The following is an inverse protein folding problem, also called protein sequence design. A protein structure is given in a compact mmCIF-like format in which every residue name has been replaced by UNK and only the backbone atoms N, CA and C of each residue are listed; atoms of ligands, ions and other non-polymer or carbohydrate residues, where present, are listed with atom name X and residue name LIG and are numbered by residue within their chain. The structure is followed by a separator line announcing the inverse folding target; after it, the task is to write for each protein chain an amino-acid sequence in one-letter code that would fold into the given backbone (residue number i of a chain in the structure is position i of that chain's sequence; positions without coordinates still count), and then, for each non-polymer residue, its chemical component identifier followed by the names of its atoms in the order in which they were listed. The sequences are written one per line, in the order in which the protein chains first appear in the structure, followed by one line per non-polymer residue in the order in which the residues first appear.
data_IF_283045754315
#
_entry.id   IF_283045754315
#
_cell.length_a   1.000
_cell.length_b   1.000
_cell.length_c   1.000
_cell.angle_alpha   90.00
_cell.angle_beta   90.00
_cell.angle_gamma   90.00
#
_symmetry.space_group_name_H-M   'P 1'
#
loop_
_entity.id
_entity.type
_entity.pdbx_description
1 polymer ?
#
# COMPACT_ATOMS: atom_id res chain seq x y z
N UNK A 1 6.33 -3.10 8.02
CA UNK A 1 6.18 -4.39 8.16
C UNK A 1 5.39 -4.79 6.86
N UNK A 2 5.85 -6.70 6.73
CA UNK A 2 5.26 -7.19 5.57
C UNK A 2 3.97 -7.38 5.49
N UNK A 3 2.91 -7.21 5.14
CA UNK A 3 1.60 -7.08 5.13
C UNK A 3 1.08 -8.33 4.32
N UNK A 4 0.21 -8.90 5.14
CA UNK A 4 -0.40 -10.13 3.91
C UNK A 4 -1.28 -9.50 3.10
N UNK A 5 -1.41 -9.70 1.81
CA UNK A 5 -2.24 -9.64 0.76
C UNK A 5 -2.69 -10.43 0.08
N UNK A 6 -2.57 -11.75 0.24
CA UNK A 6 -3.62 -12.96 -0.02
C UNK A 6 -4.80 -13.19 -0.20
N UNK A 7 -5.67 -12.18 0.83
CA UNK A 7 -6.59 -12.22 1.00
C UNK A 7 -7.57 -11.95 0.20
N UNK A 8 -8.73 -11.01 0.64
CA UNK A 8 -9.44 -10.11 -0.28
C UNK A 8 -9.10 -8.57 0.71
N UNK A 9 -8.36 -8.13 0.41
CA UNK A 9 -7.59 -6.95 0.78
C UNK A 9 -8.01 -5.78 -0.30
N UNK A 10 -8.54 -4.43 0.32
CA UNK A 10 -8.87 -3.13 0.13
C UNK A 10 -7.38 -2.24 0.06
N UNK A 11 -7.05 -2.05 -1.00
CA UNK A 11 -6.41 -1.17 -0.70
C UNK A 11 -6.42 0.62 -0.98
N UNK A 12 -6.58 1.63 0.07
CA UNK A 12 -6.68 2.92 0.24
C UNK A 12 -5.31 3.54 -0.01
N UNK A 13 -5.47 4.54 -0.84
CA UNK A 13 -3.92 5.72 -1.51
C UNK A 13 -4.73 6.87 -1.08
N UNK A 14 -4.01 7.92 -0.21
CA UNK A 14 -4.15 9.18 -0.36
C UNK A 14 -3.95 10.28 -2.00
N UNK A 15 -4.75 11.33 -1.78
CA UNK A 15 -4.36 12.24 -2.90
C UNK A 15 -3.20 13.04 -2.31
N UNK A 16 -2.48 13.69 -3.56
CA UNK A 16 -1.44 13.50 -3.80
C UNK A 16 -0.73 14.58 -2.85
N UNK A 17 -1.55 15.48 -2.31
CA UNK A 17 -0.90 16.67 -1.50
C UNK A 17 -1.55 16.52 0.05
N UNK A 18 -3.01 16.12 0.48
CA UNK A 18 -3.15 15.99 1.77
C UNK A 18 -3.46 15.01 2.35
N UNK A 19 -2.45 13.49 1.44
CA UNK A 19 -2.41 12.43 1.76
C UNK A 19 -3.59 11.59 2.14
N UNK A 20 -3.78 10.33 3.14
CA UNK A 20 -4.91 9.87 3.46
C UNK A 20 -5.01 10.88 4.98
N UNK A 21 -6.52 11.04 4.67
CA UNK A 21 -7.01 12.22 6.22
C UNK A 21 -6.99 10.97 7.37
N UNK A 22 -7.45 11.81 8.59
CA UNK A 22 -7.37 10.87 9.85
C UNK A 22 -8.67 9.71 10.07
N UNK A 23 -9.54 9.55 9.08
CA UNK A 23 -10.15 8.56 8.60
C UNK A 23 -9.76 7.26 9.08
N UNK A 24 -8.53 7.05 8.49
CA UNK A 24 -7.50 6.14 7.89
C UNK A 24 -7.19 5.52 9.14
N UNK A 25 -6.24 5.97 9.81
CA UNK A 25 -5.72 5.89 11.41
C UNK A 25 -6.20 5.04 12.40
N UNK A 26 -7.69 4.69 11.82
CA UNK A 26 -8.38 3.55 12.70
C UNK A 26 -7.28 2.45 12.86
N UNK A 27 -8.08 1.99 13.99
CA UNK A 27 -7.00 0.42 14.65
C UNK A 27 -7.58 -0.45 13.30
N UNK A 28 -8.73 -0.28 12.89
CA UNK A 28 -9.34 -1.63 12.25
C UNK A 28 -8.29 -1.26 10.55
N UNK A 29 -7.79 -0.59 10.38
CA UNK A 29 -6.64 -0.43 9.15
C UNK A 29 -5.48 -0.58 9.15
N UNK A 30 -4.60 -1.48 8.44
CA UNK A 30 -3.31 -1.30 8.42
C UNK A 30 -2.36 -0.61 7.78
N UNK A 31 -1.58 -0.26 8.11
CA UNK A 31 -0.61 1.22 7.65
C UNK A 31 0.42 0.26 6.93
N UNK A 32 1.07 0.82 5.92
CA UNK A 32 1.83 0.00 4.77
C UNK A 32 2.52 0.71 4.44
N UNK A 33 3.79 1.25 3.87
CA UNK A 33 4.71 2.44 3.45
C UNK A 33 5.42 1.63 2.38
N UNK A 34 5.59 2.26 1.49
CA UNK A 34 6.96 1.96 0.25
C UNK A 34 8.09 2.43 1.05
N UNK A 35 9.40 1.59 1.04
CA UNK A 35 10.67 2.68 1.60
C UNK A 35 10.85 3.83 0.53
N UNK A 36 10.51 4.52 1.44
CA UNK A 36 11.71 6.13 0.40
C UNK A 36 12.99 5.74 0.71
N UNK A 37 14.38 5.80 -0.29
CA UNK A 37 15.56 5.37 0.06
C UNK A 37 16.51 6.82 -0.29
N UNK A 38 15.81 7.77 -0.72
CA UNK A 38 16.01 9.30 -0.96
C UNK A 38 15.68 10.38 -0.28
N UNK A 39 15.20 11.96 -0.82
CA UNK A 39 14.94 12.76 -0.37
C UNK A 39 13.48 13.65 -0.54
N UNK A 40 13.13 12.25 -1.59
CA UNK A 40 11.67 12.62 -1.75
C UNK A 40 10.89 12.35 -0.78
N UNK A 41 9.20 13.02 -0.80
CA UNK A 41 8.59 12.70 0.71
C UNK A 41 7.49 11.32 0.21
N UNK A 42 7.63 11.19 -1.09
CA UNK A 42 6.58 10.15 -1.70
C UNK A 42 6.61 10.08 -3.15
N UNK A 43 6.46 9.23 -3.59
CA UNK A 43 6.00 8.73 -4.70
C UNK A 43 4.91 9.22 -5.57
N UNK A 44 4.41 9.47 -6.84
CA UNK A 44 3.67 9.50 -7.41
C UNK A 44 2.24 8.13 -7.19
N UNK A 45 0.98 8.99 -6.54
CA UNK A 45 -0.32 7.86 -6.17
C UNK A 45 -0.35 6.65 -7.16
N UNK A 46 -0.26 7.27 -8.38
CA UNK A 46 -0.61 6.02 -9.70
C UNK A 46 0.77 5.12 -9.45
N UNK A 47 1.68 5.47 -9.22
CA UNK A 47 3.38 4.43 -9.11
C UNK A 47 3.09 3.54 -7.44
N UNK A 48 2.45 3.86 -7.01
CA UNK A 48 2.53 3.61 -5.56
C UNK A 48 1.17 2.47 -5.26
N UNK A 49 0.31 2.77 -6.27
CA UNK A 49 -0.88 1.63 -6.10
C UNK A 49 -0.44 0.51 -7.58
N UNK A 50 0.42 0.86 -8.15
CA UNK A 50 0.65 0.02 -9.23
C UNK A 50 1.91 -0.91 -8.75
N UNK A 51 2.81 -0.66 -7.32
CA UNK A 51 3.59 -1.44 -7.10
C UNK A 51 2.84 -2.12 -6.06
N UNK A 52 2.15 -1.98 -5.08
CA UNK A 52 1.41 -2.71 -3.99
C UNK A 52 0.55 -3.67 -4.90
N UNK A 53 -0.10 -3.34 -6.34
CA UNK A 53 -0.84 -4.30 -6.52
C UNK A 53 -0.05 -5.44 -6.91
N UNK A 54 1.12 -5.35 -7.69
CA UNK A 54 1.76 -6.25 -8.09
C UNK A 54 2.76 -6.98 -6.84
N UNK A 55 2.85 -6.35 -5.99
CA UNK A 55 2.81 -7.20 -4.55
C UNK A 55 1.59 -7.96 -4.29
N UNK A 56 0.78 -7.60 -4.33
CA UNK A 56 -0.16 -8.44 -3.58
C UNK A 56 -0.26 -9.76 -4.55
N UNK A 57 -0.37 -8.94 -6.19
CA UNK A 57 -0.49 -10.35 -7.17
C UNK A 57 0.54 -11.52 -6.86
N UNK A 58 2.34 -11.03 -6.76
CA UNK A 58 3.12 -11.84 -6.53
C UNK A 58 3.12 -12.93 -5.05
N UNK A 59 2.16 -12.42 -4.13
CA UNK A 59 1.80 -13.36 -2.79
C UNK A 59 0.68 -14.13 -3.47
N UNK A 60 -0.25 -13.55 -4.01
CA UNK A 60 -1.38 -14.41 -4.34
C UNK A 60 -0.44 -15.74 -5.08
N UNK A 61 0.42 -14.94 -5.95
CA UNK A 61 0.53 -16.08 -6.97
C UNK A 61 1.26 -17.27 -6.56
N UNK A 62 2.03 -16.87 -5.17
CA UNK A 62 2.90 -17.75 -4.23
C UNK A 62 2.26 -18.76 -3.62
N UNK A 63 1.19 -18.36 -3.04
CA UNK A 63 0.18 -18.74 -1.96
C UNK A 63 -0.47 -20.01 -3.04
N UNK A 64 -0.67 -20.00 -4.40
CA UNK A 64 -1.44 -21.11 -5.30
C UNK A 64 -0.78 -22.16 -5.63
N UNK A 65 0.34 -22.46 -5.29
CA UNK A 65 1.14 -23.57 -5.45
C UNK A 65 1.17 -24.51 -4.23
#
# INVERSE_FOLDING_TARGET
VDVDLTGRVALVLGAEAPGLTGLWDAPDFEAVRLPMLGIADSLNVSVTGAVLLYEARRQRDLSST
#
